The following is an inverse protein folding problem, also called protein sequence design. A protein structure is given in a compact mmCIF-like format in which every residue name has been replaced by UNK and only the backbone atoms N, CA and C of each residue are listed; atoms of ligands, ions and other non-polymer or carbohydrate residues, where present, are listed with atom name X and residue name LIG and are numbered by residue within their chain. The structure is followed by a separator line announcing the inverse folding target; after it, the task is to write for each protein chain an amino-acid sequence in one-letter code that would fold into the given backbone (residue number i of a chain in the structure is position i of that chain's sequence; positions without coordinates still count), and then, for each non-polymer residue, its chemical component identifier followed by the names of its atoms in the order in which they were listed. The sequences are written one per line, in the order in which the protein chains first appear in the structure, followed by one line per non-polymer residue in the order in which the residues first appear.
data_IF_548193777087
#
_entry.id   IF_548193777087
#
_cell.length_a   1.000
_cell.length_b   1.000
_cell.length_c   1.000
_cell.angle_alpha   90.00
_cell.angle_beta   90.00
_cell.angle_gamma   90.00
#
_symmetry.space_group_name_H-M   'P 1'
#
loop_
_entity.id
_entity.type
_entity.pdbx_description
1 polymer ?
#
# COMPACT_ATOMS: atom_id res chain seq x y z
N UNK A 1 26.87 60.40 20.48
CA UNK A 1 27.87 59.09 20.51
C UNK A 1 26.92 57.96 20.15
N UNK A 2 27.15 57.62 18.82
CA UNK A 2 27.02 56.03 18.16
C UNK A 2 27.30 54.99 18.71
N UNK A 3 26.53 53.92 19.56
CA UNK A 3 27.38 52.59 19.39
C UNK A 3 25.72 51.88 18.95
N UNK A 4 25.05 51.24 18.06
CA UNK A 4 25.66 49.88 17.61
C UNK A 4 24.43 48.95 17.86
N UNK A 5 23.52 48.59 16.66
CA UNK A 5 22.30 47.17 16.71
C UNK A 5 23.16 46.29 16.51
N UNK A 6 22.51 45.40 17.78
CA UNK A 6 23.16 43.73 17.28
C UNK A 6 21.51 43.54 17.48
N UNK A 7 20.98 43.28 16.29
CA UNK A 7 19.82 42.20 16.23
C UNK A 7 20.71 40.74 15.69
N UNK A 8 20.05 39.67 16.79
CA UNK A 8 20.79 38.51 17.21
C UNK A 8 19.71 37.97 16.04
N UNK A 9 19.83 37.95 14.35
CA UNK A 9 18.89 37.30 14.08
C UNK A 9 19.81 35.55 13.70
N UNK A 10 19.08 34.87 15.06
CA UNK A 10 19.16 33.29 14.73
C UNK A 10 18.99 33.12 13.36
N UNK A 11 19.60 32.92 12.65
CA UNK A 11 18.96 32.32 11.53
C UNK A 11 19.45 30.64 11.49
N UNK A 12 17.90 30.05 12.04
CA UNK A 12 18.51 28.32 11.86
C UNK A 12 17.82 27.58 10.62
N UNK A 13 19.59 28.14 9.86
CA UNK A 13 19.60 27.12 9.03
C UNK A 13 19.55 25.45 9.55
N UNK A 14 18.26 24.76 9.35
CA UNK A 14 18.38 23.29 9.67
C UNK A 14 18.75 22.72 8.75
N UNK A 15 20.11 22.55 8.86
CA UNK A 15 20.51 21.13 8.01
C UNK A 15 20.20 20.13 8.29
N UNK A 16 19.73 19.50 7.06
CA UNK A 16 19.26 18.03 7.50
C UNK A 16 20.05 17.71 8.41
N UNK A 17 19.26 17.30 9.76
CA UNK A 17 20.42 16.73 10.62
C UNK A 17 20.41 17.16 11.99
N UNK A 18 19.23 17.13 13.14
CA UNK A 18 19.03 17.72 14.38
C UNK A 18 18.58 16.76 15.25
N UNK A 19 19.34 15.55 15.59
CA UNK A 19 18.94 15.16 16.99
C UNK A 19 17.63 14.40 17.01
N UNK A 20 17.18 13.32 16.64
CA UNK A 20 16.52 12.84 17.46
C UNK A 20 17.43 10.99 17.81
N UNK A 21 17.15 10.61 18.88
CA UNK A 21 18.33 9.51 19.15
C UNK A 21 18.02 8.29 18.62
N UNK A 22 18.55 7.80 17.79
CA UNK A 22 19.20 6.86 16.64
C UNK A 22 18.67 5.52 17.51
N UNK A 23 17.77 5.07 18.61
CA UNK A 23 17.69 3.60 19.14
C UNK A 23 16.27 4.16 18.95
N UNK A 24 15.25 3.32 18.71
CA UNK A 24 13.65 3.08 18.83
C UNK A 24 12.73 3.44 18.15
N UNK A 25 12.96 3.99 16.68
CA UNK A 25 12.26 4.21 16.06
C UNK A 25 11.93 3.28 14.61
N UNK A 26 12.12 2.00 14.53
CA UNK A 26 11.54 1.17 13.40
C UNK A 26 10.22 1.96 13.32
N UNK A 27 10.38 2.45 11.75
CA UNK A 27 8.58 3.38 11.36
C UNK A 27 7.68 1.87 10.77
N UNK A 28 6.67 2.06 11.88
CA UNK A 28 6.17 1.31 11.73
C UNK A 28 5.24 1.62 10.72
N UNK A 29 3.99 0.92 10.01
CA UNK A 29 3.29 1.23 9.20
C UNK A 29 2.22 1.34 9.95
N UNK A 30 1.42 2.32 10.80
CA UNK A 30 0.44 2.59 11.86
C UNK A 30 -0.83 3.02 11.12
N UNK A 31 -0.89 3.32 9.83
CA UNK A 31 -2.03 3.66 9.33
C UNK A 31 -1.82 3.33 7.66
N UNK A 32 -3.66 2.81 7.68
CA UNK A 32 -3.66 2.87 5.99
C UNK A 32 -4.40 3.92 5.50
N UNK A 33 -4.10 4.07 4.78
CA UNK A 33 -4.85 5.80 4.26
C UNK A 33 -4.64 5.79 2.44
N UNK A 34 -5.75 6.05 1.57
CA UNK A 34 -6.19 6.09 0.70
C UNK A 34 -6.14 7.28 -0.08
N UNK A 35 -6.06 7.80 -1.11
CA UNK A 35 -6.43 9.05 -1.87
C UNK A 35 -5.62 9.74 -1.42
N UNK A 36 -4.39 10.40 -2.46
CA UNK A 36 -3.56 11.36 -2.32
C UNK A 36 -4.21 12.93 -2.91
N UNK A 37 -3.75 14.03 -2.28
CA UNK A 37 -3.92 15.26 -2.75
C UNK A 37 -2.97 16.34 -1.63
N UNK A 38 -2.78 17.12 -2.28
CA UNK A 38 -1.88 18.45 -1.77
C UNK A 38 -2.29 19.20 -0.11
N UNK A 39 -3.62 19.07 -0.43
CA UNK A 39 -4.26 19.63 1.01
C UNK A 39 -4.71 18.73 2.01
N UNK A 40 -3.62 18.76 2.85
CA UNK A 40 -3.91 17.23 4.28
C UNK A 40 -5.24 17.79 5.02
N UNK A 41 -5.99 18.94 4.69
CA UNK A 41 -6.97 19.13 5.77
C UNK A 41 -8.52 19.06 5.02
N UNK A 42 -8.41 18.19 3.26
CA UNK A 42 -9.88 17.93 3.01
C UNK A 42 -9.94 16.82 3.12
N UNK A 43 -11.25 16.71 4.01
CA UNK A 43 -11.66 14.78 4.07
C UNK A 43 -11.32 13.76 3.40
N UNK A 44 -11.45 14.31 1.90
CA UNK A 44 -11.64 13.51 0.59
C UNK A 44 -10.11 12.71 0.46
N UNK A 45 -9.16 13.65 1.25
CA UNK A 45 -7.51 12.99 1.35
C UNK A 45 -7.15 12.24 2.19
N UNK A 46 -6.11 11.49 1.98
CA UNK A 46 -5.77 10.54 3.06
C UNK A 46 -6.89 9.67 3.94
N UNK A 47 -7.74 9.47 2.96
CA UNK A 47 -8.54 8.45 3.99
C UNK A 47 -8.46 7.57 4.32
N UNK A 48 -8.43 7.35 5.71
CA UNK A 48 -8.50 5.99 6.85
C UNK A 48 -9.05 4.67 6.23
N UNK A 49 -8.61 3.52 6.04
CA UNK A 49 -8.90 2.13 5.45
C UNK A 49 -8.85 1.33 7.09
N UNK A 50 -10.41 0.48 6.58
CA UNK A 50 -10.37 0.25 8.16
C UNK A 50 -9.11 -1.45 7.92
N UNK A 51 -8.61 -1.59 8.89
CA UNK A 51 -7.47 -2.83 9.27
C UNK A 51 -8.22 -3.86 9.95
N UNK A 52 -9.24 -3.95 10.24
CA UNK A 52 -9.98 -5.29 10.69
C UNK A 52 -10.95 -5.72 9.92
N UNK A 53 -11.71 -6.65 9.53
CA UNK A 53 -13.01 -7.18 9.46
C UNK A 53 -14.20 -6.35 10.40
N UNK A 54 -13.82 -6.43 11.19
CA UNK A 54 -15.04 -5.43 12.08
C UNK A 54 -15.00 -4.14 11.95
N UNK A 55 -13.67 -3.26 11.84
CA UNK A 55 -13.95 -2.31 11.12
C UNK A 55 -14.67 -1.94 9.97
N UNK A 56 -14.11 -2.74 8.71
CA UNK A 56 -14.58 -3.25 7.57
C UNK A 56 -16.11 -3.14 7.08
N UNK A 57 -16.60 -3.92 8.12
CA UNK A 57 -18.34 -3.63 8.50
C UNK A 57 -19.13 -2.90 8.97
N UNK A 58 -18.12 -1.81 9.95
CA UNK A 58 -18.60 -0.54 10.72
C UNK A 58 -18.80 0.34 9.63
N UNK A 59 -17.83 0.67 8.68
CA UNK A 59 -17.51 1.00 7.55
C UNK A 59 -18.09 1.24 6.05
N UNK A 60 -19.58 -0.16 6.36
CA UNK A 60 -19.97 -0.58 5.00
C UNK A 60 -19.16 -1.05 3.91
N UNK A 61 -18.56 -1.58 4.20
CA UNK A 61 -17.31 -2.92 3.49
C UNK A 61 -18.56 -4.00 3.49
N UNK A 62 -18.77 -4.59 2.00
CA UNK A 62 -19.02 -6.03 1.68
C UNK A 62 -18.32 -6.79 1.75
N UNK A 63 -18.60 -8.09 2.13
CA UNK A 63 -17.45 -9.51 1.76
C UNK A 63 -17.74 -9.87 0.64
N UNK A 64 -16.82 -10.14 -0.53
CA UNK A 64 -17.17 -10.25 -1.90
C UNK A 64 -16.65 -11.46 -2.31
N UNK A 65 -15.90 -12.05 -1.58
CA UNK A 65 -14.88 -13.82 -1.58
C UNK A 65 -14.71 -13.79 -0.25
N UNK A 66 -14.65 -14.89 0.32
CA UNK A 66 -14.17 -15.84 1.56
C UNK A 66 -13.06 -16.74 1.35
N UNK A 67 -12.67 -16.69 -0.37
CA UNK A 67 -11.63 -17.92 -0.49
C UNK A 67 -9.96 -17.63 -0.30
N UNK A 68 -9.40 -18.96 -0.39
CA UNK A 68 -8.05 -19.06 -0.05
C UNK A 68 -7.84 -19.72 -0.57
N UNK A 69 -8.37 -20.34 -1.83
CA UNK A 69 -7.53 -21.12 -3.16
C UNK A 69 -7.78 -20.93 -4.12
N UNK A 70 -7.54 -19.36 -4.48
CA UNK A 70 -7.92 -19.07 -6.14
C UNK A 70 -6.69 -18.39 -6.17
N UNK A 71 -6.69 -17.24 -7.21
CA UNK A 71 -5.84 -16.42 -7.41
C UNK A 71 -5.28 -15.23 -6.87
N UNK A 72 -6.07 -14.89 -5.64
CA UNK A 72 -6.33 -14.06 -4.91
C UNK A 72 -6.52 -14.71 -3.35
N UNK A 73 -5.35 -14.49 -2.46
CA UNK A 73 -5.29 -14.97 -1.05
C UNK A 73 -6.32 -13.76 -0.55
N UNK A 74 -7.36 -14.13 0.75
CA UNK A 74 -7.44 -13.97 2.08
C UNK A 74 -8.83 -13.20 1.47
N UNK A 75 -9.69 -13.09 2.47
CA UNK A 75 -11.06 -12.67 2.13
C UNK A 75 -11.23 -11.06 1.64
N UNK A 76 -11.64 -11.15 0.60
CA UNK A 76 -11.64 -9.92 -0.01
C UNK A 76 -13.38 -9.10 0.65
N UNK A 77 -13.06 -7.69 1.06
CA UNK A 77 -14.20 -6.53 1.06
C UNK A 77 -14.20 -5.37 0.35
N UNK A 78 -15.17 -5.06 -0.15
CA UNK A 78 -14.97 -3.84 -0.90
C UNK A 78 -16.44 -2.91 -0.48
N UNK A 79 -16.79 -1.53 -0.65
CA UNK A 79 -17.48 -0.91 -0.42
C UNK A 79 -18.56 -1.11 -1.99
N UNK A 80 -20.08 -0.94 -1.86
CA UNK A 80 -20.87 -1.12 -2.59
C UNK A 80 -20.18 -0.49 -4.22
N UNK A 81 -20.33 -1.07 -5.73
CA UNK A 81 -19.57 -0.44 -6.40
C UNK A 81 -18.68 0.48 -6.83
N UNK A 82 -17.81 0.19 -5.77
CA UNK A 82 -16.35 0.96 -5.51
C UNK A 82 -15.02 -0.50 -5.87
N UNK A 83 -14.83 -0.42 -6.95
CA UNK A 83 -13.75 -1.35 -7.36
C UNK A 83 -12.70 -0.71 -7.44
N UNK A 84 -12.46 0.28 -6.70
CA UNK A 84 -10.86 1.34 -6.47
C UNK A 84 -10.28 1.27 -5.46
N UNK A 85 -10.84 0.37 -4.60
CA UNK A 85 -10.16 0.04 -3.28
C UNK A 85 -11.08 -1.26 -3.31
N UNK A 86 -10.19 -2.80 -3.25
CA UNK A 86 -10.74 -3.68 -2.23
C UNK A 86 -9.66 -4.11 -1.48
N UNK A 87 -10.15 -4.47 -0.06
CA UNK A 87 -9.30 -4.78 1.04
C UNK A 87 -9.37 -6.05 0.84
N UNK A 88 -7.69 -6.70 1.37
CA UNK A 88 -7.69 -7.82 1.63
C UNK A 88 -7.30 -8.34 3.41
N UNK A 89 -8.38 -9.18 3.60
CA UNK A 89 -8.07 -9.82 5.18
C UNK A 89 -7.45 -11.16 5.26
N UNK A 90 -6.81 -11.19 6.10
CA UNK A 90 -6.28 -12.35 6.30
C UNK A 90 -7.08 -13.56 7.19
N UNK A 91 -6.96 -14.73 7.08
CA UNK A 91 -8.31 -15.86 7.88
C UNK A 91 -7.83 -15.19 8.96
N UNK A 92 -7.42 -13.99 10.04
CA UNK A 92 -7.96 -13.85 11.14
C UNK A 92 -8.62 -12.72 11.47
N UNK A 93 -8.69 -12.05 10.36
CA UNK A 93 -9.26 -11.06 9.45
C UNK A 93 -9.09 -9.46 9.88
N UNK A 94 -7.37 -9.75 10.00
CA UNK A 94 -6.62 -8.47 9.84
C UNK A 94 -5.77 -8.16 8.52
N UNK A 95 -5.84 -6.58 8.54
CA UNK A 95 -5.53 -6.76 6.90
C UNK A 95 -4.05 -7.09 6.24
N UNK A 96 -4.31 -7.64 4.83
CA UNK A 96 -3.37 -8.24 4.14
C UNK A 96 -2.92 -7.77 3.27
N UNK A 97 -3.39 -7.16 2.58
CA UNK A 97 -3.46 -6.32 1.31
C UNK A 97 -4.45 -5.37 0.47
N UNK A 98 -4.02 -4.83 0.10
CA UNK A 98 -5.23 -4.00 -0.88
C UNK A 98 -4.85 -4.76 -2.43
N UNK A 99 -6.14 -4.41 -2.97
CA UNK A 99 -6.38 -4.73 -4.90
C UNK A 99 -6.96 -3.30 -5.37
N UNK A 100 -6.33 -2.89 -6.27
CA UNK A 100 -7.46 -1.99 -7.21
C UNK A 100 -8.31 -2.88 -8.79
N UNK A 101 -9.70 -2.48 -9.00
CA UNK A 101 -10.16 -3.12 -10.59
C UNK A 101 -10.72 -2.20 -10.86
N UNK A 102 -10.05 -2.50 -12.60
CA UNK A 102 -10.09 -1.66 -13.67
C UNK A 102 -11.02 -2.62 -14.32
N UNK A 103 -12.27 -1.59 -15.11
CA UNK A 103 -13.12 -2.12 -15.89
C UNK A 103 -12.31 -2.51 -17.12
N UNK A 104 -13.06 -4.23 -17.62
CA UNK A 104 -12.10 -4.25 -18.62
C UNK A 104 -12.61 -3.58 -19.56
N UNK A 105 -13.83 -2.63 -20.02
CA UNK A 105 -14.43 -2.02 -20.88
C UNK A 105 -13.55 -0.37 -21.00
N UNK A 106 -12.84 -0.06 -19.55
CA UNK A 106 -12.12 0.98 -19.76
C UNK A 106 -10.63 0.79 -20.43
N UNK A 107 -10.27 -0.38 -20.48
CA UNK A 107 -8.57 -0.92 -20.68
C UNK A 107 -9.07 -1.06 -22.41
N UNK A 108 -7.74 -0.77 -22.76
CA UNK A 108 -7.16 -0.94 -24.19
C UNK A 108 -6.08 -0.71 -24.54
N UNK A 109 -6.12 -2.21 -25.51
CA UNK A 109 -4.47 -2.56 -25.35
C UNK A 109 -3.62 -2.03 -26.80
N UNK A 110 -4.39 -0.75 -27.34
CA UNK A 110 -3.72 -0.07 -28.07
C UNK A 110 -2.33 0.51 -27.78
N UNK A 111 -2.33 1.13 -26.79
CA UNK A 111 -1.18 1.91 -26.06
C UNK A 111 -0.43 1.35 -25.49
N UNK A 112 -1.04 0.11 -24.56
CA UNK A 112 -0.24 -0.69 -23.18
C UNK A 112 -1.18 -1.98 -23.69
N UNK A 113 -0.12 -3.61 -23.91
CA UNK A 113 -0.77 -4.50 -23.71
C UNK A 113 -1.03 -4.80 -22.31
N UNK A 114 -2.25 -4.40 -21.89
CA UNK A 114 -2.37 -5.01 -20.36
C UNK A 114 -3.11 -6.32 -20.25
N UNK A 115 -3.52 -6.94 -21.37
CA UNK A 115 -4.08 -7.83 -21.37
C UNK A 115 -2.68 -9.37 -21.30
N UNK A 116 -1.70 -8.63 -21.82
CA UNK A 116 -0.57 -9.52 -22.04
C UNK A 116 0.34 -9.25 -20.69
N UNK A 117 0.09 -8.71 -19.59
CA UNK A 117 0.76 -8.39 -18.27
C UNK A 117 0.72 -9.17 -17.15
N UNK A 118 1.13 -9.97 -16.61
CA UNK A 118 1.17 -11.03 -15.85
C UNK A 118 0.49 -10.36 -14.57
N UNK A 119 1.52 -8.91 -14.15
CA UNK A 119 0.13 -8.21 -12.90
C UNK A 119 -1.18 -7.99 -12.88
N UNK A 120 -2.14 -8.03 -14.40
CA UNK A 120 -3.32 -7.60 -14.20
C UNK A 120 -3.92 -9.23 -14.46
N UNK A 121 -4.52 -9.46 -13.18
CA UNK A 121 -5.24 -10.78 -13.17
C UNK A 121 -6.54 -10.23 -13.37
N UNK A 122 -7.32 -11.34 -14.09
CA UNK A 122 -9.12 -11.55 -13.79
C UNK A 122 -9.96 -11.49 -12.94
N UNK A 123 -11.07 -10.67 -12.90
CA UNK A 123 -12.09 -10.83 -11.99
C UNK A 123 -12.85 -10.62 -12.44
N UNK A 124 -14.44 -11.60 -12.01
CA UNK A 124 -15.96 -10.83 -12.60
C UNK A 124 -16.78 -10.69 -10.70
N UNK A 125 -16.70 -9.04 -10.48
CA UNK A 125 -17.83 -8.75 -9.41
C UNK A 125 -18.96 -8.01 -9.15
N UNK A 126 -19.49 -8.53 -9.24
CA UNK A 126 -21.34 -8.13 -9.57
C UNK A 126 -21.75 -8.61 -11.07
N UNK A 127 -21.30 -9.49 -11.65
CA UNK A 127 -21.38 -9.17 -13.02
C UNK A 127 -20.29 -8.09 -13.85
N UNK A 128 -19.30 -7.64 -13.50
CA UNK A 128 -18.49 -6.83 -13.99
C UNK A 128 -17.21 -7.29 -14.05
N UNK A 129 -16.27 -7.62 -15.51
CA UNK A 129 -15.51 -8.00 -15.71
C UNK A 129 -14.26 -6.90 -15.54
N UNK A 130 -13.24 -7.25 -14.63
CA UNK A 130 -12.05 -6.62 -13.91
C UNK A 130 -10.75 -6.76 -14.25
N UNK A 131 -9.95 -6.02 -14.68
CA UNK A 131 -8.53 -6.28 -14.10
C UNK A 131 -8.15 -5.71 -13.12
N UNK A 132 -7.21 -6.81 -12.06
CA UNK A 132 -6.94 -6.64 -10.70
C UNK A 132 -5.78 -6.44 -10.77
N UNK A 133 -5.78 -5.47 -10.13
CA UNK A 133 -4.27 -5.16 -9.23
C UNK A 133 -4.25 -6.06 -7.67
N UNK A 134 -2.68 -6.14 -7.65
CA UNK A 134 -2.72 -6.95 -6.33
C UNK A 134 -1.71 -6.64 -5.53
N UNK A 135 -1.65 -5.99 -4.08
CA UNK A 135 -0.56 -5.34 -3.11
C UNK A 135 -0.83 -6.35 -1.94
N UNK A 136 -0.15 -7.12 -1.74
CA UNK A 136 0.21 -7.87 -0.19
C UNK A 136 0.79 -7.26 0.76
N UNK A 137 0.74 -6.65 2.18
CA UNK A 137 1.11 -6.15 2.82
C UNK A 137 1.59 -6.79 3.73
N UNK A 138 1.64 -8.44 3.79
CA UNK A 138 2.53 -9.12 4.49
C UNK A 138 2.93 -10.58 3.05
N UNK A 139 3.48 -11.94 3.91
CA UNK A 139 4.05 -12.97 3.26
C UNK A 139 2.78 -13.21 2.61
N UNK A 140 2.56 -13.39 1.48
CA UNK A 140 1.24 -14.05 0.74
C UNK A 140 1.15 -15.49 1.43
N UNK A 141 2.10 -16.51 1.92
CA UNK A 141 1.91 -17.70 2.60
C UNK A 141 1.09 -17.69 3.72
N UNK A 142 1.47 -16.82 4.43
CA UNK A 142 0.96 -17.02 5.99
C UNK A 142 -0.71 -16.24 5.94
N UNK A 143 -0.78 -15.59 4.72
CA UNK A 143 -2.61 -14.98 4.88
C UNK A 143 -3.75 -15.82 4.99
N UNK A 144 -3.55 -16.97 4.11
CA UNK A 144 -4.66 -18.24 4.94
C UNK A 144 -4.26 -19.30 5.72
N UNK A 145 -3.16 -19.64 5.93
CA UNK A 145 -2.27 -20.43 6.90
C UNK A 145 -2.59 -20.16 8.18
N UNK A 146 -1.95 -18.63 9.03
CA UNK A 146 -1.37 -18.75 10.21
C UNK A 146 -1.96 -17.30 10.27
N UNK A 147 -1.79 -16.27 9.54
CA UNK A 147 -2.76 -15.24 9.35
C UNK A 147 -1.97 -14.31 10.46
N UNK A 148 -2.58 -12.96 11.05
CA UNK A 148 -1.78 -12.19 11.87
C UNK A 148 -3.27 -12.03 12.96
N UNK A 149 -2.94 -11.86 14.29
CA UNK A 149 -3.97 -11.68 15.24
C UNK A 149 -4.39 -10.24 14.89
N UNK A 150 -5.20 -9.42 15.32
CA UNK A 150 -5.64 -8.39 15.63
C UNK A 150 -4.55 -7.16 16.53
N UNK A 151 -4.63 -8.24 17.78
CA UNK A 151 -3.74 -7.34 18.86
C UNK A 151 -2.38 -7.32 18.76
N UNK A 152 -1.91 -7.58 17.65
CA UNK A 152 -0.45 -7.47 16.83
C UNK A 152 -0.22 -6.22 15.97
N UNK A 153 -1.36 -5.53 15.46
CA UNK A 153 -1.23 -4.72 15.02
C UNK A 153 -0.92 -3.20 15.30
N UNK A 154 -0.91 -3.18 16.71
CA UNK A 154 0.19 -2.33 17.37
C UNK A 154 1.47 -2.50 17.52
N UNK A 155 2.22 -3.69 17.48
CA UNK A 155 3.45 -3.99 17.32
C UNK A 155 4.06 -4.31 15.67
N UNK A 156 3.19 -4.96 14.72
CA UNK A 156 3.54 -5.33 13.55
C UNK A 156 2.95 -3.79 12.15
N UNK A 157 2.08 -3.29 13.06
CA UNK A 157 1.38 -1.91 12.01
C UNK A 157 0.82 -3.12 11.06
N UNK A 158 0.44 -1.90 9.71
CA UNK A 158 -0.43 -2.52 8.27
C UNK A 158 -0.23 -3.42 7.74
N UNK A 159 1.26 -3.85 7.66
CA UNK A 159 2.11 -4.93 6.98
C UNK A 159 3.78 -4.99 7.09
N UNK A 160 3.65 -6.11 7.10
CA UNK A 160 6.02 -6.44 7.26
C UNK A 160 6.84 -6.19 6.08
N UNK A 161 5.77 -6.09 4.82
CA UNK A 161 6.66 -5.74 4.13
C UNK A 161 5.36 -5.47 2.72
N UNK A 162 5.84 -5.77 1.65
CA UNK A 162 4.96 -5.28 -0.04
C UNK A 162 5.73 -5.88 -0.92
N UNK A 163 4.47 -7.38 -1.01
CA UNK A 163 4.51 -8.24 -2.56
C UNK A 163 3.57 -7.53 -3.55
N UNK A 164 4.06 -7.73 -4.48
CA UNK A 164 3.23 -7.04 -6.19
C UNK A 164 2.98 -8.37 -6.61
N UNK A 165 1.38 -8.77 -6.94
CA UNK A 165 1.10 -10.35 -7.47
C UNK A 165 1.54 -10.03 -9.03
N UNK A 166 2.39 -10.94 -9.37
CA UNK A 166 2.83 -11.12 -10.77
C UNK A 166 2.53 -12.69 -11.50
N UNK A 167 1.36 -12.91 -11.40
CA UNK A 167 0.73 -14.21 -11.53
C UNK A 167 -0.39 -14.30 -10.83
N UNK A 168 -0.64 -15.24 -11.42
CA UNK A 168 -1.81 -16.44 -10.95
C UNK A 168 -1.93 -17.38 -9.76
N UNK A 169 -0.56 -17.73 -9.06
CA UNK A 169 0.02 -18.29 -8.18
C UNK A 169 0.67 -16.63 -6.84
N UNK A 170 0.05 -15.91 -6.35
CA UNK A 170 0.44 -15.18 -4.99
C UNK A 170 1.92 -15.46 -4.46
N UNK A 171 1.84 -17.22 -3.96
CA UNK A 171 2.56 -17.47 -3.05
C UNK A 171 4.51 -17.73 -4.33
N UNK A 172 4.53 -18.20 -5.33
CA UNK A 172 5.16 -18.24 -6.23
C UNK A 172 5.60 -16.95 -7.21
N UNK A 173 4.28 -16.01 -7.68
CA UNK A 173 4.90 -15.51 -9.10
C UNK A 173 4.70 -13.68 -7.94
N UNK A 174 4.43 -13.72 -6.85
CA UNK A 174 4.26 -12.23 -6.40
C UNK A 174 6.37 -11.85 -6.28
N UNK A 175 6.65 -10.25 -6.44
CA UNK A 175 7.77 -9.25 -6.63
C UNK A 175 7.84 -8.99 -5.38
N UNK A 176 8.59 -9.56 -4.41
CA UNK A 176 8.92 -8.63 -2.99
C UNK A 176 9.16 -7.58 -3.43
N UNK A 177 8.91 -6.37 -2.86
CA UNK A 177 9.51 -4.68 -2.77
C UNK A 177 10.69 -4.35 -1.90
N UNK A 178 11.81 -4.14 -1.68
CA UNK A 178 12.90 -3.92 -0.85
C UNK A 178 12.63 -2.63 0.17
N UNK A 179 12.18 -3.12 1.38
CA UNK A 179 11.62 -2.14 2.72
C UNK A 179 13.03 -0.95 2.70
N UNK A 180 14.13 -0.81 2.47
CA UNK A 180 15.24 0.07 2.64
C UNK A 180 15.93 0.07 1.80
N UNK A 181 16.30 1.40 1.51
CA UNK A 181 17.13 1.77 0.23
C UNK A 181 18.31 1.32 0.34
N UNK A 182 18.74 0.81 1.24
CA UNK A 182 20.59 0.89 1.11
C UNK A 182 20.24 -1.00 0.46
N UNK A 183 18.88 -1.42 0.71
CA UNK A 183 18.96 -3.39 -0.09
C UNK A 183 18.39 -2.96 -1.65
N UNK A 184 18.20 -1.53 -2.06
CA UNK A 184 17.79 -1.01 -3.57
C UNK A 184 19.12 -1.66 -4.72
N UNK A 185 19.94 -1.49 -4.23
CA UNK A 185 21.21 -1.59 -5.23
C UNK A 185 21.61 -2.73 -5.53
N UNK A 186 21.17 -4.37 -4.81
CA UNK A 186 21.50 -5.40 -5.67
C UNK A 186 20.00 -6.10 -6.13
N UNK A 187 19.14 -5.12 -6.49
CA UNK A 187 17.74 -5.48 -7.09
C UNK A 187 17.86 -4.91 -8.49
N UNK A 188 17.08 -4.94 -9.18
CA UNK A 188 16.25 -4.11 -10.40
C UNK A 188 15.22 -3.06 -9.83
N UNK A 189 15.22 -2.65 -8.96
CA UNK A 189 14.78 -1.56 -8.69
C UNK A 189 15.58 -0.32 -8.52
N UNK A 190 15.46 0.69 -9.29
CA UNK A 190 16.20 2.06 -9.22
C UNK A 190 15.63 3.15 -8.62
N UNK A 191 16.44 4.04 -8.12
CA UNK A 191 15.87 5.34 -7.18
C UNK A 191 15.23 6.15 -8.72
N UNK A 192 13.97 6.58 -8.25
CA UNK A 192 12.87 7.10 -8.90
C UNK A 192 13.20 8.96 -8.45
N UNK A 193 12.24 10.18 -9.10
CA UNK A 193 12.11 10.76 -8.76
C UNK A 193 11.73 11.05 -7.89
N UNK A 194 12.11 12.15 -7.10
CA UNK A 194 10.99 12.86 -6.15
C UNK A 194 9.85 13.73 -6.52
N UNK A 195 8.63 13.57 -6.19
CA UNK A 195 8.05 13.91 -6.13
C UNK A 195 7.27 14.92 -5.52
N UNK A 196 7.06 16.01 -5.29
CA UNK A 196 6.31 17.21 -4.43
C UNK A 196 5.49 16.80 -3.39
N UNK A 197 5.46 17.04 -2.63
CA UNK A 197 4.53 16.18 -1.04
C UNK A 197 4.04 14.83 -1.38
N UNK A 198 4.46 13.76 -2.22
CA UNK A 198 4.98 12.32 -2.22
C UNK A 198 6.31 11.80 -1.56
N UNK A 199 7.38 12.74 -1.86
CA UNK A 199 8.84 12.11 -1.44
C UNK A 199 9.53 11.13 -2.77
N UNK A 200 10.18 10.43 -2.07
CA UNK A 200 11.06 9.67 -3.35
C UNK A 200 10.76 8.05 -3.71
N UNK A 201 10.08 8.16 -4.46
CA UNK A 201 9.84 6.94 -5.30
C UNK A 201 10.44 5.53 -5.86
N UNK A 202 11.00 4.51 -5.43
CA UNK A 202 11.63 3.74 -5.92
C UNK A 202 10.94 2.77 -7.44
N UNK A 203 11.90 2.89 -8.66
CA UNK A 203 10.96 2.19 -10.31
C UNK A 203 11.82 0.77 -10.06
N UNK A 204 11.08 -0.01 -10.68
CA UNK A 204 11.43 -1.15 -11.62
C UNK A 204 12.14 -0.90 -12.58
N UNK A 205 13.20 -1.04 -12.57
CA UNK A 205 13.81 -1.05 -14.33
C UNK A 205 13.77 -2.32 -14.72
N UNK A 206 13.05 -2.06 -16.24
CA UNK A 206 13.16 -3.37 -16.93
C UNK A 206 14.02 -4.07 -17.08
#
# INVERSE_FOLDING_TARGET
MKYFIIVLIVSINVTCGLLLSADDLESKWDSFKVTWGPNSFNPEYFVKQPRTIAEAKQNNYQQISDQCEDIFLGQRFMKPNDYGVILIYDNQGTIAGVQMGIPASMITDKFYKYSTQKMFNRDTIAGVELYILTAYFVDPRTICQSGRNPSHLNHEGTGTGLWLQNGSNPIRDSIEMPLYDNTVNNTKWAKGVCLPTMGMSNNKSR
#
